data_IF_584130214256
#
_entry.id   IF_584130214256
#
_cell.length_a   1.000
_cell.length_b   1.000
_cell.length_c   1.000
_cell.angle_alpha   90.00
_cell.angle_beta   90.00
_cell.angle_gamma   90.00
#
_symmetry.space_group_name_H-M   'P 1'
#
loop_
_entity.id
_entity.type
_entity.pdbx_description
1 polymer ?
#
# COMPACT_ATOMS: atom_id res chain seq x y z
N UNK A 1 -1.21 -48.02 38.10
CA UNK A 1 -1.91 -46.34 37.89
C UNK A 1 -0.90 -45.73 36.71
N UNK A 2 -2.35 -45.79 35.84
CA UNK A 2 -2.40 -44.98 34.53
C UNK A 2 -2.77 -43.81 34.58
N UNK A 3 -2.46 -42.80 34.47
CA UNK A 3 -3.01 -41.28 33.93
C UNK A 3 -2.27 -40.39 32.77
N UNK A 4 -2.91 -40.21 32.13
CA UNK A 4 -2.81 -39.93 30.20
C UNK A 4 -2.53 -38.69 30.06
N UNK A 5 -1.46 -38.70 29.44
CA UNK A 5 -0.86 -37.34 29.13
C UNK A 5 -1.54 -36.84 28.07
N UNK A 6 -2.34 -35.84 28.17
CA UNK A 6 -3.04 -35.24 26.90
C UNK A 6 -1.87 -34.09 26.25
N UNK A 7 -1.83 -34.95 24.81
CA UNK A 7 -1.73 -34.03 24.20
C UNK A 7 -2.39 -32.51 23.38
N UNK A 8 -1.69 -31.57 23.74
CA UNK A 8 -2.49 -30.62 22.76
C UNK A 8 -1.69 -30.02 21.63
N UNK A 9 -2.36 -30.78 20.52
CA UNK A 9 -2.27 -30.17 19.54
C UNK A 9 -2.30 -28.82 19.41
N UNK A 10 -1.09 -28.17 18.62
CA UNK A 10 -1.26 -26.61 18.36
C UNK A 10 -2.07 -26.71 17.07
N UNK A 11 -3.27 -25.99 17.60
CA UNK A 11 -4.11 -26.00 15.91
C UNK A 11 -3.24 -24.86 15.26
N UNK A 12 -2.31 -24.83 14.40
CA UNK A 12 -2.13 -23.69 13.81
C UNK A 12 -3.05 -24.00 12.51
N UNK A 13 -4.15 -23.49 12.24
CA UNK A 13 -4.77 -23.46 11.20
C UNK A 13 -6.37 -22.47 10.96
N UNK A 14 -6.18 -21.93 12.52
CA UNK A 14 -7.70 -21.01 12.70
C UNK A 14 -7.52 -19.57 12.70
N UNK A 15 -6.22 -18.89 12.42
CA UNK A 15 -5.86 -17.72 12.66
C UNK A 15 -5.61 -17.02 10.87
N UNK A 16 -6.16 -17.57 9.79
CA UNK A 16 -6.29 -17.08 8.64
C UNK A 16 -7.79 -16.88 7.90
N UNK A 17 -9.04 -17.51 8.89
CA UNK A 17 -10.00 -17.18 8.32
C UNK A 17 -10.82 -15.55 8.07
N UNK A 18 -10.39 -14.81 8.36
CA UNK A 18 -11.25 -13.75 8.82
C UNK A 18 -11.28 -12.25 8.88
N UNK A 19 -10.30 -11.99 8.48
CA UNK A 19 -9.71 -10.64 7.92
C UNK A 19 -10.94 -10.57 6.63
N UNK A 20 -12.22 -10.36 7.30
CA UNK A 20 -13.52 -9.81 6.55
C UNK A 20 -12.82 -8.37 6.18
N UNK A 21 -12.46 -7.68 5.12
CA UNK A 21 -12.40 -6.51 4.62
C UNK A 21 -13.25 -5.72 5.16
N UNK A 22 -13.00 -5.11 6.22
CA UNK A 22 -14.02 -4.02 6.15
C UNK A 22 -13.86 -3.13 5.63
N UNK A 23 -14.90 -3.01 4.28
CA UNK A 23 -15.03 -1.33 3.09
C UNK A 23 -15.02 -0.33 4.57
N UNK A 24 -14.40 0.56 4.43
CA UNK A 24 -14.36 1.88 4.78
C UNK A 24 -15.52 2.52 4.29
N UNK A 25 -16.21 3.18 4.24
CA UNK A 25 -17.18 4.07 3.56
C UNK A 25 -16.17 5.14 3.34
N UNK A 26 -16.32 5.91 2.48
CA UNK A 26 -15.51 6.67 1.62
C UNK A 26 -14.48 6.47 0.90
N UNK A 27 -13.92 4.99 0.64
CA UNK A 27 -13.04 4.89 0.16
C UNK A 27 -13.43 4.51 -1.89
N UNK A 28 -12.53 5.40 -2.47
CA UNK A 28 -12.46 5.60 -4.05
C UNK A 28 -12.77 4.23 -4.40
N UNK A 29 -12.03 2.96 -4.61
CA UNK A 29 -12.11 2.36 -4.92
C UNK A 29 -12.17 1.13 -4.12
N UNK A 30 -13.57 0.01 -3.71
CA UNK A 30 -13.02 -0.69 -3.04
C UNK A 30 -12.62 -2.48 -3.61
N UNK A 31 -12.11 -2.49 -4.47
CA UNK A 31 -11.99 -3.95 -4.99
C UNK A 31 -10.37 -3.91 -4.82
N UNK A 32 -9.37 -2.90 -4.88
CA UNK A 32 -7.93 -2.98 -4.17
C UNK A 32 -7.59 -2.52 -2.71
N UNK A 33 -7.55 -3.31 -2.26
CA UNK A 33 -7.94 -3.16 -0.27
C UNK A 33 -6.74 -2.50 0.02
N UNK A 34 -7.47 -0.99 0.18
CA UNK A 34 -6.92 0.44 0.85
C UNK A 34 -6.48 0.02 2.12
N UNK A 35 -6.51 -1.23 2.66
CA UNK A 35 -5.67 -1.50 3.70
C UNK A 35 -4.36 -2.05 3.24
N UNK A 36 -4.14 -2.74 2.31
CA UNK A 36 -2.89 -3.09 1.99
C UNK A 36 -2.07 -1.64 1.66
N UNK A 37 -2.76 -1.05 1.15
CA UNK A 37 -1.96 0.25 0.57
C UNK A 37 -1.10 1.55 1.68
N UNK A 38 -2.41 1.24 2.50
CA UNK A 38 -1.86 2.00 3.72
C UNK A 38 -0.92 0.98 4.78
N UNK A 39 -1.10 0.10 4.84
CA UNK A 39 0.24 -0.83 5.44
C UNK A 39 1.62 -0.67 4.15
N UNK A 40 1.41 -0.80 2.92
CA UNK A 40 2.93 -0.66 2.36
C UNK A 40 3.33 1.21 2.96
N UNK A 41 2.37 2.04 2.67
CA UNK A 41 2.95 3.69 3.17
C UNK A 41 3.71 3.38 4.35
N UNK A 42 3.02 3.02 5.37
CA UNK A 42 3.15 2.75 7.22
C UNK A 42 4.87 1.85 7.05
N UNK A 43 5.01 0.87 6.45
CA UNK A 43 5.84 0.39 6.32
C UNK A 43 7.19 1.17 5.40
N UNK A 44 7.26 1.91 4.64
CA UNK A 44 7.89 2.76 4.36
C UNK A 44 8.16 4.23 5.34
N UNK A 45 7.32 4.42 5.95
CA UNK A 45 7.58 5.45 7.10
C UNK A 45 8.20 4.75 7.53
N UNK A 46 8.22 4.26 8.46
CA UNK A 46 8.84 3.31 9.91
C UNK A 46 10.13 3.09 8.95
N UNK A 47 10.61 2.78 7.61
CA UNK A 47 11.76 2.57 7.28
C UNK A 47 12.69 3.89 7.02
N UNK A 48 12.22 4.83 6.22
CA UNK A 48 12.37 5.97 6.34
C UNK A 48 12.68 7.18 7.79
N UNK A 49 12.01 6.49 8.88
CA UNK A 49 12.60 6.91 9.88
C UNK A 49 13.60 6.56 10.41
N UNK A 50 13.81 4.62 10.59
CA UNK A 50 14.54 4.14 10.95
C UNK A 50 16.20 4.43 10.79
N UNK A 51 16.25 5.06 9.28
CA UNK A 51 16.97 5.58 8.77
C UNK A 51 17.70 6.60 8.31
N UNK A 52 16.75 7.69 9.13
CA UNK A 52 16.85 9.01 9.05
C UNK A 52 16.64 10.23 7.76
N UNK A 53 16.01 9.71 7.28
CA UNK A 53 15.45 9.80 5.68
C UNK A 53 14.42 10.57 5.95
N UNK A 54 14.31 11.93 5.66
CA UNK A 54 12.78 12.49 5.60
C UNK A 54 11.86 12.69 4.26
N UNK A 55 12.20 12.05 2.98
CA UNK A 55 11.40 11.48 2.14
C UNK A 55 12.11 10.53 1.38
N UNK A 56 11.61 9.92 0.23
CA UNK A 56 11.62 8.82 -0.60
C UNK A 56 11.14 9.38 -2.44
N UNK A 57 12.26 9.72 -3.11
CA UNK A 57 11.20 10.51 -4.30
C UNK A 57 11.38 9.02 -4.90
N UNK A 58 10.24 8.53 -6.03
CA UNK A 58 10.18 7.42 -6.93
C UNK A 58 10.06 7.68 -8.22
N UNK A 59 10.61 7.48 -9.55
CA UNK A 59 10.50 7.74 -10.62
C UNK A 59 10.20 6.81 -11.53
N UNK A 60 10.05 5.42 -10.79
CA UNK A 60 10.20 3.80 -11.36
C UNK A 60 8.26 4.00 -12.08
N UNK A 61 7.66 3.96 -12.41
CA UNK A 61 6.40 4.09 -13.01
C UNK A 61 5.75 2.72 -11.94
N UNK A 62 6.46 1.16 -11.51
CA UNK A 62 5.96 0.34 -10.88
C UNK A 62 6.36 0.42 -9.20
N UNK A 63 7.03 1.70 -9.07
CA UNK A 63 7.25 1.91 -7.51
C UNK A 63 5.95 2.72 -7.17
N UNK A 64 5.38 3.88 -8.36
CA UNK A 64 4.25 4.40 -8.26
C UNK A 64 3.26 3.34 -7.56
N UNK A 65 2.92 2.32 -9.11
CA UNK A 65 1.75 1.45 -8.65
C UNK A 65 1.93 0.59 -7.31
N UNK A 66 3.26 0.43 -6.58
CA UNK A 66 3.40 -0.20 -5.54
C UNK A 66 2.86 0.64 -4.62
N UNK A 67 3.33 1.87 -4.20
CA UNK A 67 2.85 2.61 -3.06
C UNK A 67 1.77 4.21 -3.38
N UNK A 68 1.44 4.14 -4.67
CA UNK A 68 0.44 4.71 -4.81
C UNK A 68 -1.29 3.70 -5.09
N UNK A 69 -0.89 2.73 -4.98
CA UNK A 69 -2.55 1.55 -5.07
C UNK A 69 -3.28 2.13 -6.26
N UNK A 70 -2.47 2.44 -7.61
CA UNK A 70 -3.03 1.91 -9.26
C UNK A 70 -4.19 1.26 -9.44
N UNK A 71 -5.16 1.07 -9.64
CA UNK A 71 -6.17 0.22 -9.78
C UNK A 71 -6.52 0.13 -11.52
N UNK A 72 -5.42 0.43 -12.67
CA UNK A 72 -5.43 0.62 -13.64
C UNK A 72 -3.97 0.60 -14.19
N UNK A 73 -4.09 -0.78 -14.86
CA UNK A 73 -2.87 -1.40 -15.21
C UNK A 73 -2.04 -0.31 -16.57
N UNK A 74 -3.25 -0.04 -17.30
CA UNK A 74 -2.69 0.73 -18.19
C UNK A 74 -2.10 1.82 -18.39
N UNK A 75 -2.23 2.67 -17.09
CA UNK A 75 -1.19 3.76 -16.51
C UNK A 75 0.05 3.61 -16.20
N UNK A 76 0.56 2.20 -16.36
CA UNK A 76 1.80 2.06 -15.79
C UNK A 76 3.05 2.42 -16.75
N UNK A 77 2.24 3.20 -17.80
CA UNK A 77 3.84 2.73 -19.26
C UNK A 77 3.80 4.28 -19.86
N UNK A 78 3.41 5.37 -18.72
CA UNK A 78 4.07 6.51 -19.22
C UNK A 78 5.43 7.08 -18.71
N UNK A 79 6.65 6.44 -19.10
CA UNK A 79 7.79 7.13 -18.62
C UNK A 79 7.96 8.60 -18.64
N UNK A 80 6.82 9.03 -18.10
CA UNK A 80 7.55 10.81 -17.91
C UNK A 80 7.99 11.09 -17.33
N UNK A 81 9.29 11.32 -17.99
CA UNK A 81 10.79 11.92 -17.39
C UNK A 81 10.71 12.79 -16.21
N UNK A 82 9.61 13.77 -16.23
CA UNK A 82 9.05 14.89 -15.15
C UNK A 82 8.54 14.64 -13.95
N UNK A 83 7.66 13.24 -13.85
CA UNK A 83 6.97 13.59 -12.82
C UNK A 83 7.59 11.84 -11.91
N UNK A 84 7.09 12.90 -10.57
CA UNK A 84 7.67 11.67 -8.96
C UNK A 84 6.74 11.56 -8.20
N UNK A 85 7.00 10.45 -7.31
CA UNK A 85 5.73 10.30 -6.23
C UNK A 85 6.87 10.38 -4.77
N UNK A 86 6.88 11.46 -4.29
CA UNK A 86 7.38 11.48 -3.00
C UNK A 86 6.55 10.85 -1.83
N UNK A 87 7.49 9.93 -0.97
CA UNK A 87 7.08 9.55 -0.10
C UNK A 87 7.61 10.14 1.07
N UNK A 88 6.66 10.83 1.83
CA UNK A 88 7.49 11.72 3.10
C UNK A 88 7.47 11.16 4.52
N UNK A 89 8.45 10.98 5.36
CA UNK A 89 8.40 10.26 6.69
C UNK A 89 6.75 11.02 7.46
N UNK A 90 6.52 11.71 7.10
CA UNK A 90 5.38 12.88 8.15
C UNK A 90 4.08 13.07 7.86
N UNK A 91 3.66 13.22 6.54
CA UNK A 91 2.78 13.20 6.25
C UNK A 91 2.46 11.94 4.91
N UNK A 92 1.19 12.38 3.74
CA UNK A 92 0.08 11.84 3.14
C UNK A 92 1.25 11.94 1.81
N UNK A 93 1.42 10.64 1.46
CA UNK A 93 2.37 10.90 -0.64
C UNK A 93 1.80 12.20 -1.25
N UNK A 94 3.04 12.31 -1.82
CA UNK A 94 2.73 13.22 -2.96
C UNK A 94 3.31 13.02 -4.43
N UNK A 95 2.16 12.85 -5.28
CA UNK A 95 2.49 12.84 -6.50
C UNK A 95 2.95 14.23 -7.43
N UNK A 96 3.88 14.17 -8.19
CA UNK A 96 4.10 15.73 -9.06
C UNK A 96 4.36 14.79 -10.37
N UNK A 97 3.37 15.27 -11.10
CA UNK A 97 3.01 15.14 -12.68
C UNK A 97 2.85 16.03 -13.09
N UNK A 98 2.68 15.54 -14.84
CA UNK A 98 2.46 16.26 -15.84
C UNK A 98 0.48 16.82 -15.93
N UNK A 99 0.55 17.62 -15.98
CA UNK A 99 -1.07 17.89 -15.89
C UNK A 99 -1.87 16.73 -16.76
N UNK A 100 -1.56 16.16 -18.16
CA UNK A 100 -2.34 15.64 -18.80
C UNK A 100 -2.70 14.04 -18.00
N UNK A 101 -1.96 13.75 -16.37
CA UNK A 101 -2.32 12.62 -16.23
C UNK A 101 -3.52 13.08 -14.55
N UNK A 102 -3.70 14.62 -14.81
CA UNK A 102 -4.46 14.64 -13.80
C UNK A 102 -5.70 13.76 -13.74
N UNK A 103 -6.57 13.77 -14.51
CA UNK A 103 -7.91 13.17 -14.20
C UNK A 103 -7.25 11.23 -13.65
N UNK A 104 -6.26 11.06 -14.37
CA UNK A 104 -6.10 9.36 -13.76
C UNK A 104 -5.10 9.43 -13.04
N UNK A 105 -4.55 10.55 -12.33
CA UNK A 105 -4.27 10.23 -11.11
C UNK A 105 -5.25 10.87 -10.05
N UNK A 106 -5.79 11.37 -10.18
CA UNK A 106 -7.33 11.72 -9.60
C UNK A 106 -8.36 10.69 -9.22
N UNK A 107 -8.73 10.21 -10.41
CA UNK A 107 -9.53 8.96 -10.22
C UNK A 107 -8.76 7.71 -9.74
N UNK A 108 -7.34 7.16 -10.50
CA UNK A 108 -7.65 5.84 -10.61
C UNK A 108 -6.23 5.47 -9.41
N UNK A 109 -6.24 5.97 -8.16
CA UNK A 109 -4.79 6.60 -7.21
C UNK A 109 -5.60 6.54 -5.88
N UNK A 110 -4.65 6.22 -4.83
CA UNK A 110 -5.41 6.59 -3.40
C UNK A 110 -4.59 8.26 -2.48
N UNK A 111 -3.71 8.51 -3.99
CA UNK A 111 -3.10 10.26 -3.93
C UNK A 111 -4.04 10.84 -3.55
#
# INVERSE_FOLDING_TARGET
MAVTGHIRSIFISDQISERRVIMKQGVKWPHFPYDEYRLRIDKARQLLNKHGLDALLLFSPTSWWYYGGWTDAAQMHNDCWRSAMILCADRDPVVVAHNAFQSTLALNTYI
#
